data_IF_129943002812
#
_entry.id   IF_129943002812
#
_cell.length_a   1.000
_cell.length_b   1.000
_cell.length_c   1.000
_cell.angle_alpha   90.00
_cell.angle_beta   90.00
_cell.angle_gamma   90.00
#
_symmetry.space_group_name_H-M   'P 1'
#
loop_
_entity.id
_entity.type
_entity.pdbx_description
1 polymer ?
#
# COMPACT_ATOMS: atom_id res chain seq x y z
N UNK A 1 31.90 -2.64 -78.45
CA UNK A 1 31.75 -2.38 -76.98
C UNK A 1 32.35 -0.59 -77.09
N UNK A 2 31.50 0.00 -76.23
CA UNK A 2 31.19 0.22 -74.96
C UNK A 2 29.63 0.46 -74.63
N UNK A 3 29.05 0.98 -73.42
CA UNK A 3 28.91 0.58 -72.34
C UNK A 3 27.54 0.56 -71.59
N UNK A 4 27.80 0.76 -70.05
CA UNK A 4 26.77 0.81 -68.95
C UNK A 4 25.80 1.36 -68.95
N UNK A 5 24.79 0.70 -68.04
CA UNK A 5 23.65 1.35 -67.02
C UNK A 5 22.93 2.32 -67.11
N UNK A 6 21.46 2.37 -67.09
CA UNK A 6 20.78 3.52 -66.28
C UNK A 6 19.37 2.70 -65.70
N UNK A 7 19.00 2.91 -64.26
CA UNK A 7 17.84 3.35 -63.92
C UNK A 7 17.52 4.73 -64.32
N UNK A 8 16.09 5.56 -64.24
CA UNK A 8 15.22 4.99 -63.63
C UNK A 8 13.59 5.11 -64.40
N UNK A 9 12.93 4.85 -63.55
CA UNK A 9 11.53 5.48 -63.14
C UNK A 9 10.85 6.19 -64.21
N UNK A 10 9.16 5.66 -64.31
CA UNK A 10 8.40 6.79 -65.12
C UNK A 10 6.94 6.20 -64.07
N UNK A 11 5.76 7.36 -63.64
CA UNK A 11 4.69 7.33 -63.36
C UNK A 11 3.93 7.02 -64.77
N UNK A 12 2.59 6.22 -63.98
CA UNK A 12 1.57 6.93 -64.99
C UNK A 12 0.16 7.17 -64.44
N UNK A 13 -0.38 7.95 -64.28
CA UNK A 13 -1.62 8.48 -64.01
C UNK A 13 -2.30 7.83 -65.26
N UNK A 14 -3.69 7.05 -64.57
CA UNK A 14 -4.40 6.81 -65.35
C UNK A 14 -5.91 6.93 -64.85
N UNK A 15 -7.24 7.27 -64.99
CA UNK A 15 -8.49 7.56 -64.33
C UNK A 15 -9.21 6.34 -64.60
N UNK A 16 -10.25 6.70 -63.32
CA UNK A 16 -11.18 4.94 -63.26
C UNK A 16 -12.08 5.46 -62.52
N UNK A 17 -13.35 6.15 -62.80
CA UNK A 17 -14.59 6.32 -62.25
C UNK A 17 -15.29 5.54 -60.93
N UNK A 18 -15.86 6.37 -60.00
CA UNK A 18 -16.60 6.04 -58.60
C UNK A 18 -17.05 4.48 -58.85
N UNK A 19 -17.13 3.41 -58.45
CA UNK A 19 -17.95 2.45 -57.80
C UNK A 19 -18.06 3.12 -55.94
N UNK A 20 -19.15 3.12 -55.93
CA UNK A 20 -19.71 3.46 -54.40
C UNK A 20 -19.36 2.55 -53.39
N UNK A 21 -18.25 2.48 -52.82
CA UNK A 21 -18.27 1.39 -52.23
C UNK A 21 -19.04 1.86 -50.40
N UNK A 22 -20.00 1.43 -49.96
CA UNK A 22 -20.30 1.53 -48.61
C UNK A 22 -19.42 1.93 -47.66
N UNK A 23 -18.82 2.87 -47.21
CA UNK A 23 -17.90 2.87 -45.97
C UNK A 23 -18.90 2.37 -44.92
N UNK A 24 -18.84 1.51 -44.13
CA UNK A 24 -19.39 0.95 -43.00
C UNK A 24 -18.68 2.34 -42.38
N UNK A 25 -19.02 3.15 -42.14
CA UNK A 25 -17.97 3.58 -40.49
C UNK A 25 -18.51 2.83 -39.49
N UNK A 26 -17.21 1.76 -39.12
CA UNK A 26 -16.52 1.52 -37.77
C UNK A 26 -17.07 2.46 -37.00
N UNK A 27 -18.46 2.26 -36.57
CA UNK A 27 -18.38 2.86 -35.08
C UNK A 27 -17.72 2.56 -34.56
N UNK A 28 -16.82 4.35 -33.94
CA UNK A 28 -15.68 4.17 -32.74
C UNK A 28 -16.82 3.72 -32.12
N UNK A 29 -16.21 2.47 -31.08
CA UNK A 29 -16.71 1.45 -29.99
C UNK A 29 -16.51 2.93 -28.73
N UNK A 30 -17.32 3.08 -28.22
CA UNK A 30 -16.97 3.97 -27.05
C UNK A 30 -16.46 3.66 -26.02
N UNK A 31 -15.52 4.23 -24.93
CA UNK A 31 -14.49 3.26 -24.55
C UNK A 31 -15.64 3.10 -23.68
N UNK A 32 -15.69 1.18 -22.89
CA UNK A 32 -16.45 1.21 -21.71
C UNK A 32 -16.26 2.11 -20.30
N UNK A 33 -17.67 2.44 -20.20
CA UNK A 33 -17.65 3.69 -19.32
C UNK A 33 -17.24 2.74 -17.70
N UNK A 34 -16.71 3.48 -17.11
CA UNK A 34 -15.56 3.03 -15.94
C UNK A 34 -16.65 3.11 -14.64
N UNK A 35 -17.01 2.37 -13.71
CA UNK A 35 -17.81 2.02 -12.83
C UNK A 35 -17.55 3.27 -11.73
N UNK A 36 -18.69 3.36 -11.20
CA UNK A 36 -18.44 5.19 -10.29
C UNK A 36 -18.27 4.42 -8.76
N UNK A 37 -17.55 5.00 -7.76
CA UNK A 37 -17.53 4.82 -6.49
C UNK A 37 -19.30 4.89 -6.02
N UNK A 38 -19.23 3.95 -4.87
CA UNK A 38 -20.42 4.33 -3.85
C UNK A 38 -20.03 5.13 -2.98
N UNK A 39 -20.24 6.25 -2.02
CA UNK A 39 -19.79 6.92 -0.69
C UNK A 39 -20.14 6.27 0.52
N UNK A 40 -18.83 6.18 1.45
CA UNK A 40 -18.65 4.98 2.39
C UNK A 40 -20.78 5.17 3.14
N UNK A 41 -20.87 3.90 3.06
CA UNK A 41 -22.45 3.94 3.85
C UNK A 41 -22.11 2.95 5.37
N UNK A 42 -21.21 3.76 6.24
CA UNK A 42 -20.96 3.10 7.71
C UNK A 42 -21.90 2.79 8.66
N UNK A 43 -23.07 3.60 8.64
CA UNK A 43 -24.05 3.51 9.84
C UNK A 43 -25.09 2.44 9.24
N UNK A 44 -25.44 2.38 8.19
CA UNK A 44 -26.35 1.77 7.65
C UNK A 44 -26.00 -0.19 7.83
N UNK A 45 -24.60 -0.22 7.59
CA UNK A 45 -23.91 -1.49 7.49
C UNK A 45 -23.86 -2.11 9.13
N UNK A 46 -23.49 -1.07 10.24
CA UNK A 46 -23.05 -1.49 11.43
C UNK A 46 -23.89 -0.30 12.42
N UNK A 47 -24.82 -0.50 12.74
CA UNK A 47 -25.72 0.30 13.47
C UNK A 47 -25.08 0.75 15.25
N UNK A 48 -24.06 -0.22 15.33
CA UNK A 48 -23.05 0.14 16.50
C UNK A 48 -22.48 1.44 16.59
N UNK A 49 -21.71 1.43 15.06
CA UNK A 49 -20.66 2.30 15.05
C UNK A 49 -21.57 4.01 15.17
N UNK A 50 -20.68 4.52 15.37
CA UNK A 50 -21.22 6.20 15.70
C UNK A 50 -19.97 7.19 15.24
N UNK A 51 -19.93 8.17 15.15
CA UNK A 51 -19.08 9.59 14.98
C UNK A 51 -18.68 9.78 16.25
N UNK A 52 -19.20 9.65 17.61
CA UNK A 52 -19.28 9.70 18.23
C UNK A 52 -18.30 9.13 19.44
N UNK A 53 -16.90 9.70 20.00
CA UNK A 53 -16.24 8.45 20.66
C UNK A 53 -16.78 7.60 21.14
N UNK A 54 -16.12 6.61 21.36
CA UNK A 54 -16.73 6.08 22.50
C UNK A 54 -15.71 6.60 24.26
N UNK A 55 -16.69 6.55 25.06
CA UNK A 55 -16.70 7.35 26.30
C UNK A 55 -15.61 6.35 27.30
N UNK A 56 -14.95 5.28 26.81
CA UNK A 56 -14.24 4.08 28.05
C UNK A 56 -12.66 4.75 27.94
N UNK A 57 -11.75 4.71 28.58
CA UNK A 57 -10.28 5.48 28.79
C UNK A 57 -10.15 4.79 27.70
N UNK A 58 -9.60 3.23 27.91
CA UNK A 58 -8.66 2.68 27.26
C UNK A 58 -8.92 3.28 25.11
N UNK A 59 -10.19 3.59 24.80
CA UNK A 59 -10.70 4.20 23.59
C UNK A 59 -10.37 5.31 23.06
N UNK A 60 -10.62 6.18 24.19
CA UNK A 60 -10.04 7.52 23.87
C UNK A 60 -8.22 7.50 23.81
N UNK A 61 -7.81 7.03 24.90
CA UNK A 61 -6.56 7.22 24.41
C UNK A 61 -6.00 6.10 23.58
N UNK A 62 -6.07 5.58 22.77
CA UNK A 62 -5.81 4.71 21.77
C UNK A 62 -6.25 5.79 20.10
N UNK A 63 -7.34 6.33 20.15
CA UNK A 63 -8.11 7.35 19.23
C UNK A 63 -7.51 8.88 19.19
N UNK A 64 -7.46 9.07 20.38
CA UNK A 64 -6.02 10.53 20.46
C UNK A 64 -4.60 10.14 20.10
N UNK A 65 -3.83 8.94 20.89
CA UNK A 65 -2.34 8.33 19.93
C UNK A 65 -2.43 8.16 18.60
N UNK A 66 -3.62 7.80 18.08
CA UNK A 66 -2.77 7.97 16.95
C UNK A 66 -3.73 8.03 15.94
N UNK A 67 -4.79 9.30 16.50
CA UNK A 67 -5.96 9.87 15.05
C UNK A 67 -6.34 9.43 14.63
N UNK A 68 -7.22 7.96 15.59
CA UNK A 68 -8.51 7.39 14.58
C UNK A 68 -9.45 8.19 14.38
N UNK A 69 -9.88 8.04 12.95
CA UNK A 69 -10.99 8.56 12.66
C UNK A 69 -12.51 8.19 13.13
N UNK A 70 -13.71 8.62 13.13
CA UNK A 70 -14.99 8.14 13.07
C UNK A 70 -15.04 7.62 11.78
N UNK A 71 -16.23 6.16 11.16
CA UNK A 71 -16.75 5.78 12.79
C UNK A 71 -15.55 5.26 13.56
N UNK A 72 -16.67 5.04 14.64
CA UNK A 72 -16.14 4.48 15.81
C UNK A 72 -16.57 3.00 16.50
N UNK A 73 -16.11 1.96 16.25
CA UNK A 73 -16.84 0.95 16.45
C UNK A 73 -17.51 0.37 18.37
N UNK A 74 -18.43 0.87 18.64
CA UNK A 74 -19.06 1.12 19.80
C UNK A 74 -19.44 -0.46 20.83
N UNK A 75 -19.72 -2.00 19.54
CA UNK A 75 -19.39 -3.08 20.32
C UNK A 75 -17.40 -3.24 21.14
N UNK A 76 -16.62 -2.81 20.25
CA UNK A 76 -15.07 -2.90 21.26
C UNK A 76 -15.23 -2.57 22.32
N UNK A 77 -15.28 -3.33 23.58
CA UNK A 77 -15.12 -3.41 24.64
C UNK A 77 -13.66 -2.76 24.96
N UNK A 78 -13.95 -1.98 26.56
CA UNK A 78 -12.52 -1.78 26.68
C UNK A 78 -11.25 -2.46 27.01
N UNK A 79 -11.55 -4.03 27.60
CA UNK A 79 -11.02 -4.77 27.54
C UNK A 79 -9.91 -4.78 25.82
N UNK A 80 -10.89 -4.93 24.79
CA UNK A 80 -10.35 -4.88 23.37
C UNK A 80 -9.55 -3.57 23.18
N UNK A 81 -9.79 -2.76 23.89
CA UNK A 81 -9.21 -1.29 23.56
C UNK A 81 -8.27 -1.40 23.79
N UNK A 82 -7.61 -1.77 25.27
CA UNK A 82 -6.69 -2.40 26.16
C UNK A 82 -5.67 -3.13 25.14
N UNK A 83 -6.18 -4.01 24.78
CA UNK A 83 -5.62 -4.90 23.62
C UNK A 83 -4.97 -4.38 23.03
N UNK A 84 -5.67 -3.52 21.96
CA UNK A 84 -5.18 -3.01 20.83
C UNK A 84 -3.75 -1.66 21.23
N UNK A 85 -4.42 -1.03 22.10
CA UNK A 85 -2.87 -0.23 23.03
C UNK A 85 -2.04 -0.85 23.05
N UNK A 86 -2.06 -1.65 23.75
CA UNK A 86 -0.77 -2.76 24.15
C UNK A 86 -0.10 -3.17 22.98
N UNK A 87 -1.00 -4.28 22.11
CA UNK A 87 -0.03 -4.45 20.46
C UNK A 87 0.40 -3.11 19.86
N UNK A 88 -0.54 -2.07 19.41
CA UNK A 88 -0.10 -1.13 18.49
C UNK A 88 1.06 -0.12 19.47
N UNK A 89 1.19 0.14 21.08
CA UNK A 89 2.19 0.38 21.32
C UNK A 89 3.73 -0.28 21.82
N UNK A 90 3.55 -1.68 21.79
CA UNK A 90 4.36 -2.38 21.56
C UNK A 90 5.01 -2.17 20.11
N UNK A 91 4.55 -2.29 19.11
CA UNK A 91 5.03 -2.21 17.49
C UNK A 91 5.71 -0.72 17.44
N UNK A 92 5.16 0.18 18.23
CA UNK A 92 5.53 1.43 17.85
C UNK A 92 6.94 1.53 18.51
N UNK A 93 7.14 0.61 19.78
CA UNK A 93 8.65 0.82 20.18
C UNK A 93 9.39 0.24 19.51
N UNK A 94 9.00 -1.02 18.95
CA UNK A 94 9.49 -2.18 17.76
C UNK A 94 10.10 -1.47 16.76
N UNK A 95 9.16 -0.39 16.00
CA UNK A 95 9.42 0.31 14.81
C UNK A 95 9.95 1.98 14.85
N UNK A 96 10.81 2.15 16.18
CA UNK A 96 11.82 3.32 16.62
C UNK A 96 12.87 3.42 16.34
N UNK A 97 13.42 4.16 15.88
CA UNK A 97 14.76 4.27 15.49
C UNK A 97 15.79 3.66 16.89
N UNK A 98 16.72 2.51 16.58
CA UNK A 98 17.57 2.60 17.80
C UNK A 98 17.04 1.68 18.86
N UNK A 99 15.94 1.54 18.88
CA UNK A 99 15.23 0.02 19.54
C UNK A 99 15.83 -1.20 18.76
N UNK A 100 16.68 -1.44 19.04
CA UNK A 100 17.93 -3.12 18.59
C UNK A 100 16.63 -3.88 19.59
N UNK A 101 15.36 -4.55 19.14
CA UNK A 101 14.89 -5.69 19.72
C UNK A 101 15.60 -6.55 19.11
N UNK A 102 16.47 -7.66 19.28
CA UNK A 102 16.88 -8.88 18.85
C UNK A 102 16.36 -9.48 17.31
N UNK A 103 17.55 -8.86 16.67
CA UNK A 103 17.38 -8.81 15.36
C UNK A 103 16.16 -10.24 14.60
N UNK A 104 15.37 -10.04 14.64
CA UNK A 104 14.51 -11.00 13.59
C UNK A 104 14.35 -9.74 11.98
N UNK A 105 14.83 -8.62 12.34
CA UNK A 105 15.37 -7.37 11.36
C UNK A 105 17.41 -8.20 11.09
N UNK A 106 17.57 -9.03 10.63
CA UNK A 106 19.29 -9.24 10.15
C UNK A 106 18.94 -8.35 8.82
N UNK A 107 19.61 -7.17 9.43
CA UNK A 107 19.63 -5.96 8.23
C UNK A 107 21.39 -6.02 8.06
N UNK A 108 22.02 -6.96 7.73
CA UNK A 108 23.73 -7.02 7.34
C UNK A 108 24.02 -6.44 6.51
N UNK A 109 22.82 -6.52 5.06
CA UNK A 109 22.76 -6.04 3.91
C UNK A 109 21.93 -5.38 3.31
N UNK A 110 20.57 -5.23 3.80
CA UNK A 110 19.50 -4.28 3.04
C UNK A 110 19.58 -3.13 3.44
N UNK A 111 19.02 -2.41 2.74
CA UNK A 111 18.25 -1.15 3.12
C UNK A 111 18.00 -0.39 4.70
N UNK A 112 18.50 0.09 5.52
CA UNK A 112 17.54 0.40 6.65
C UNK A 112 16.31 0.30 6.71
N UNK A 113 15.29 -0.52 7.15
CA UNK A 113 13.75 -0.41 7.29
C UNK A 113 13.07 0.49 7.29
N UNK A 114 12.94 1.53 8.04
CA UNK A 114 12.37 2.73 8.29
C UNK A 114 12.51 4.11 6.86
N UNK A 115 13.54 3.81 5.91
CA UNK A 115 13.26 5.04 4.62
C UNK A 115 12.17 3.70 4.26
N UNK A 116 11.95 2.59 3.89
CA UNK A 116 11.16 1.37 3.09
C UNK A 116 9.65 1.84 3.31
N UNK A 117 9.50 2.25 5.28
CA UNK A 117 8.29 2.53 5.61
C UNK A 117 7.72 4.04 5.64
N UNK A 118 8.27 4.63 5.58
CA UNK A 118 7.99 5.93 5.05
C UNK A 118 7.70 5.82 3.70
N UNK A 119 8.51 5.63 2.70
CA UNK A 119 7.88 5.70 1.54
C UNK A 119 6.80 4.65 1.08
N UNK A 120 6.56 3.73 1.83
CA UNK A 120 5.42 2.48 1.87
C UNK A 120 4.58 3.51 2.11
N UNK A 121 4.35 4.25 3.57
CA UNK A 121 3.17 4.75 3.88
C UNK A 121 2.73 6.32 2.86
N UNK A 122 3.99 6.86 2.46
CA UNK A 122 3.17 7.96 1.62
C UNK A 122 2.69 7.10 0.43
N UNK A 123 2.95 5.83 -0.38
CA UNK A 123 2.35 5.31 -1.54
C UNK A 123 0.86 5.04 -0.90
N UNK A 124 0.65 4.60 0.27
CA UNK A 124 -0.72 4.59 0.44
C UNK A 124 -1.62 5.42 1.19
N UNK A 125 -0.87 6.56 1.61
CA UNK A 125 -1.45 7.68 1.85
C UNK A 125 -1.91 8.75 0.16
N UNK A 126 -1.20 8.47 -0.38
CA UNK A 126 -1.36 8.71 -1.97
C UNK A 126 -2.09 8.07 -2.63
N UNK A 127 -3.02 7.14 -2.35
CA UNK A 127 -3.88 6.22 -2.90
C UNK A 127 -5.09 6.55 -2.47
N UNK A 128 -5.01 7.24 -1.36
CA UNK A 128 -5.82 7.92 -0.83
C UNK A 128 -6.67 9.17 -1.45
N UNK A 129 -5.50 9.68 -1.53
CA UNK A 129 -5.65 11.64 -2.09
C UNK A 129 -6.25 11.17 -3.69
N UNK A 130 -6.31 10.42 -4.25
CA UNK A 130 -6.72 10.09 -5.53
C UNK A 130 -8.13 9.71 -5.89
N UNK A 131 -8.65 9.21 -4.42
CA UNK A 131 -10.05 9.03 -4.29
C UNK A 131 -11.41 10.10 -4.60
N UNK A 132 -12.09 9.72 -4.83
CA UNK A 132 -13.45 10.83 -5.47
C UNK A 132 -14.11 11.41 -4.41
N UNK A 133 -13.92 10.76 -3.10
CA UNK A 133 -14.48 11.53 -1.43
C UNK A 133 -14.13 13.34 -1.49
N UNK A 134 -14.68 13.64 -0.44
CA UNK A 134 -14.13 15.56 -0.90
C UNK A 134 -13.15 15.37 -0.11
N UNK A 135 -12.31 16.29 -0.56
CA UNK A 135 -11.34 17.25 -0.45
C UNK A 135 -10.87 17.00 1.47
N UNK A 136 -11.21 17.40 2.18
CA UNK A 136 -11.28 17.27 3.81
C UNK A 136 -11.09 15.71 4.17
N UNK A 137 -12.28 14.65 4.02
CA UNK A 137 -12.54 13.48 3.98
C UNK A 137 -11.22 12.58 3.56
N UNK A 138 -10.72 12.76 2.37
CA UNK A 138 -9.67 12.02 1.89
C UNK A 138 -8.63 12.46 2.13
N UNK A 139 -8.51 13.68 3.15
CA UNK A 139 -7.06 14.00 3.50
C UNK A 139 -6.92 13.68 4.99
N UNK A 140 -8.25 13.49 5.67
CA UNK A 140 -8.14 13.27 6.97
C UNK A 140 -7.94 11.65 7.07
N UNK A 141 -8.28 10.93 6.64
CA UNK A 141 -8.33 9.41 5.90
C UNK A 141 -6.62 9.03 5.53
N UNK A 142 -6.09 9.74 4.50
CA UNK A 142 -4.46 9.60 4.07
C UNK A 142 -3.74 10.14 5.18
N UNK A 143 -3.98 11.03 5.80
CA UNK A 143 -2.93 11.18 6.60
C UNK A 143 -2.80 10.40 8.39
N UNK A 144 -4.04 10.41 8.59
CA UNK A 144 -3.85 8.90 9.36
C UNK A 144 -3.63 7.49 9.27
N UNK A 145 -4.06 6.99 7.71
CA UNK A 145 -3.37 5.72 7.40
C UNK A 145 -1.84 6.01 7.35
N UNK A 146 -1.37 6.79 7.01
CA UNK A 146 0.25 7.02 6.79
C UNK A 146 1.22 6.56 8.11
N UNK A 147 0.41 7.15 9.15
CA UNK A 147 0.84 6.75 10.90
C UNK A 147 0.27 5.15 10.50
N UNK A 148 -0.16 4.11 9.81
CA UNK A 148 -0.69 2.61 10.55
C UNK A 148 -0.13 1.70 10.49
N UNK A 149 0.67 1.38 9.40
CA UNK A 149 1.53 0.72 8.87
C UNK A 149 3.00 0.64 9.75
N UNK A 150 2.98 -0.82 9.90
CA UNK A 150 3.74 -1.15 11.23
C UNK A 150 4.79 -2.48 10.55
N UNK A 151 6.19 -2.61 10.73
CA UNK A 151 6.82 -3.85 10.39
C UNK A 151 6.56 -5.09 11.08
N UNK A 152 6.51 -6.16 11.37
CA UNK A 152 6.14 -7.35 11.85
C UNK A 152 7.25 -8.06 12.06
N UNK A 153 8.06 -7.97 10.63
CA UNK A 153 9.48 -9.06 10.94
C UNK A 153 9.93 -8.47 9.56
N UNK A 154 11.38 -8.39 9.42
CA UNK A 154 11.77 -7.95 7.77
C UNK A 154 13.23 -8.89 7.82
N UNK A 155 13.48 -9.84 7.07
CA UNK A 155 14.39 -10.62 6.68
C UNK A 155 15.03 -10.52 5.34
N UNK A 156 16.34 -10.25 5.30
CA UNK A 156 17.31 -10.95 3.80
C UNK A 156 18.27 -10.74 3.96
N UNK A 157 18.49 -10.84 2.35
CA UNK A 157 20.51 -11.45 2.23
C UNK A 157 20.50 -10.80 0.73
N UNK A 158 21.66 -9.90 1.15
CA UNK A 158 22.20 -8.88 -0.06
C UNK A 158 22.97 -10.32 -1.46
N UNK A 159 23.02 -9.94 -2.37
CA UNK A 159 23.50 -10.68 -3.88
C UNK A 159 24.44 -10.15 -4.41
N UNK A 160 24.99 -8.64 -3.65
CA UNK A 160 26.14 -8.20 -4.25
C UNK A 160 25.40 -6.76 -4.92
N UNK A 161 24.67 -7.06 -5.76
CA UNK A 161 23.88 -5.79 -6.71
C UNK A 161 22.82 -5.85 -6.41
N UNK A 162 22.10 -6.40 -5.26
CA UNK A 162 20.63 -5.91 -4.67
C UNK A 162 20.21 -7.36 -4.51
N UNK A 163 19.38 -7.41 -3.58
CA UNK A 163 18.70 -8.37 -2.54
C UNK A 163 18.66 -9.65 -3.42
N UNK A 164 19.43 -10.56 -2.76
CA UNK A 164 19.14 -11.87 -2.71
C UNK A 164 17.54 -12.19 -2.46
N UNK A 165 17.27 -12.13 -1.50
CA UNK A 165 16.25 -12.83 -0.58
C UNK A 165 15.97 -11.64 0.42
N UNK A 166 14.35 -11.45 0.22
CA UNK A 166 13.78 -10.48 1.17
C UNK A 166 12.28 -11.10 1.63
N UNK A 167 12.29 -11.22 3.49
CA UNK A 167 10.80 -11.99 3.78
C UNK A 167 10.59 -10.67 4.63
N UNK A 168 9.58 -10.26 4.23
CA UNK A 168 8.59 -8.74 4.94
C UNK A 168 7.43 -9.15 5.29
N UNK A 169 7.46 -8.55 6.64
CA UNK A 169 5.51 -9.15 7.18
C UNK A 169 5.35 -7.89 7.66
N UNK A 170 4.19 -7.14 7.73
CA UNK A 170 3.95 -5.95 8.04
C UNK A 170 2.30 -5.91 8.33
N UNK A 171 1.93 -4.82 9.20
CA UNK A 171 0.30 -4.97 9.36
C UNK A 171 0.06 -3.65 8.84
N UNK A 172 -0.90 -3.23 8.66
CA UNK A 172 -1.58 -1.82 8.02
C UNK A 172 -2.97 -2.15 8.91
N UNK A 173 -3.17 -0.83 9.90
CA UNK A 173 -4.13 -0.79 10.56
C UNK A 173 -5.37 0.07 9.95
N UNK A 174 -6.53 -0.34 10.32
CA UNK A 174 -7.81 0.81 9.68
C UNK A 174 -7.24 2.23 10.37
N UNK A 175 -7.28 3.10 9.47
CA UNK A 175 -7.40 5.16 10.10
C UNK A 175 -8.72 4.79 11.17
N UNK A 176 -9.56 4.07 10.62
CA UNK A 176 -10.98 4.28 11.54
C UNK A 176 -10.82 3.52 12.92
N UNK A 177 -11.95 3.65 13.90
CA UNK A 177 -11.73 3.18 15.35
C UNK A 177 -12.25 1.87 15.66
N UNK A 178 -12.72 1.55 14.69
CA UNK A 178 -13.10 -0.23 14.33
C UNK A 178 -12.46 -0.98 14.83
N UNK A 179 -10.98 -1.18 14.85
CA UNK A 179 -9.85 -1.94 15.84
C UNK A 179 -9.72 -3.30 14.29
N UNK A 180 -9.57 -3.03 13.75
CA UNK A 180 -9.13 -4.18 12.53
C UNK A 180 -7.70 -3.61 11.90
N UNK A 181 -7.24 -4.65 10.90
CA UNK A 181 -6.21 -4.38 10.35
C UNK A 181 -5.89 -5.56 9.37
N UNK A 182 -4.70 -5.41 8.47
CA UNK A 182 -4.51 -6.32 7.77
C UNK A 182 -2.64 -6.87 7.30
N UNK A 183 -2.67 -8.19 8.07
CA UNK A 183 -1.10 -8.52 7.46
C UNK A 183 -1.12 -9.10 6.12
N UNK A 184 0.16 -8.69 6.23
CA UNK A 184 0.58 -9.01 4.58
C UNK A 184 2.24 -9.15 5.04
N UNK A 185 2.63 -10.41 4.30
CA UNK A 185 3.84 -11.16 4.18
C UNK A 185 4.36 -10.61 2.20
N UNK A 186 5.58 -10.38 1.91
CA UNK A 186 5.97 -10.20 1.14
C UNK A 186 7.58 -11.27 1.25
N UNK A 187 7.43 -12.12 -0.02
CA UNK A 187 8.83 -13.15 -0.11
C UNK A 187 9.00 -13.17 -1.49
N UNK A 188 10.81 -12.26 -1.32
CA UNK A 188 11.29 -12.19 -2.98
C UNK A 188 12.64 -13.54 -2.47
N UNK A 189 13.02 -13.87 -3.63
CA UNK A 189 14.65 -14.59 -4.01
C UNK A 189 14.41 -14.88 -5.40
N UNK A 190 16.15 -14.15 -5.35
CA UNK A 190 16.41 -14.21 -7.21
C UNK A 190 18.06 -15.17 -6.84
N UNK A 191 18.08 -16.31 -7.89
CA UNK A 191 19.46 -17.02 -7.82
C UNK A 191 19.48 -17.53 -9.46
N UNK A 192 20.33 -16.56 -9.98
CA UNK A 192 19.92 -16.56 -11.43
C UNK A 192 20.46 -18.11 -11.80
N UNK A 193 22.04 -18.44 -11.35
CA UNK A 193 22.48 -20.00 -11.47
C UNK A 193 21.81 -21.35 -10.79
N UNK A 194 21.09 -21.16 -10.51
CA UNK A 194 19.84 -21.89 -9.84
C UNK A 194 18.29 -22.21 -10.14
N UNK A 195 18.36 -21.23 -10.58
CA UNK A 195 16.68 -21.13 -11.35
C UNK A 195 15.85 -21.18 -9.90
N UNK A 196 16.24 -20.28 -8.91
CA UNK A 196 15.55 -20.51 -8.04
C UNK A 196 15.15 -18.78 -7.67
N UNK A 197 13.86 -18.58 -8.58
CA UNK A 197 13.17 -17.39 -8.96
C UNK A 197 11.99 -17.22 -7.99
N UNK A 198 11.37 -16.64 -7.47
CA UNK A 198 10.10 -16.07 -6.74
C UNK A 198 9.95 -14.81 -6.05
N UNK A 199 8.47 -14.51 -6.11
CA UNK A 199 8.50 -13.30 -5.92
C UNK A 199 6.46 -13.46 -5.38
N UNK A 200 6.34 -13.00 -3.96
CA UNK A 200 5.21 -13.08 -4.22
C UNK A 200 4.75 -11.93 -3.00
N UNK A 201 3.53 -11.43 -3.07
CA UNK A 201 2.83 -11.05 -1.54
C UNK A 201 1.48 -11.39 -1.42
N UNK A 202 1.33 -11.69 -0.07
CA UNK A 202 0.05 -12.38 0.50
C UNK A 202 -0.54 -11.28 1.75
N UNK A 203 -2.05 -11.04 1.65
CA UNK A 203 -2.15 -10.64 2.60
C UNK A 203 -3.88 -11.22 3.57
N UNK A 204 -3.97 -11.34 5.18
CA UNK A 204 -4.97 -11.60 5.70
C UNK A 204 -5.65 -10.18 6.29
N UNK A 205 -6.91 -10.56 6.55
CA UNK A 205 -7.63 -9.42 7.59
C UNK A 205 -7.52 -10.30 8.24
N UNK A 206 -7.50 -9.18 9.69
CA UNK A 206 -7.46 -9.05 10.93
C UNK A 206 -9.14 -8.49 11.59
N UNK A 207 -9.45 -9.01 12.49
CA UNK A 207 -10.74 -8.03 13.14
C UNK A 207 -10.29 -8.25 14.51
N UNK A 208 -10.62 -7.33 15.69
CA UNK A 208 -10.25 -7.10 17.41
C UNK A 208 -10.00 -7.99 17.77
N UNK A 209 -10.45 -9.35 17.95
CA UNK A 209 -10.45 -10.44 18.57
C UNK A 209 -9.27 -11.50 18.15
N UNK A 210 -8.66 -11.08 17.15
CA UNK A 210 -6.86 -11.39 16.35
C UNK A 210 -5.74 -10.79 17.04
N UNK A 211 -6.11 -9.28 17.64
CA UNK A 211 -5.10 -9.14 18.53
C UNK A 211 -4.53 -10.30 19.90
N UNK A 212 -3.28 -9.90 19.72
CA UNK A 212 -1.95 -10.49 20.51
C UNK A 212 -1.17 -9.77 21.43
N UNK A 213 -1.27 -8.85 22.20
CA UNK A 213 -0.54 -8.11 22.97
C UNK A 213 0.26 -8.52 23.59
N UNK A 214 0.57 -10.39 23.83
CA UNK A 214 1.16 -10.77 24.21
C UNK A 214 2.65 -11.08 23.34
N UNK A 215 1.83 -11.28 21.82
CA UNK A 215 2.97 -10.84 20.90
C UNK A 215 2.63 -10.46 19.81
N UNK A 216 2.84 -9.39 19.82
CA UNK A 216 2.71 -8.55 18.94
C UNK A 216 2.81 -8.31 17.58
N UNK A 217 3.98 -9.27 17.33
CA UNK A 217 4.56 -9.39 15.87
C UNK A 217 3.99 -10.42 15.32
N UNK A 218 3.14 -11.09 16.24
CA UNK A 218 2.42 -12.11 15.66
C UNK A 218 1.83 -12.08 14.22
N UNK A 219 2.08 -12.39 13.10
CA UNK A 219 1.43 -12.26 11.67
C UNK A 219 0.39 -13.66 11.72
N UNK A 220 -0.54 -13.25 11.32
CA UNK A 220 -1.66 -14.07 10.76
C UNK A 220 -1.62 -14.76 9.00
N UNK A 221 -0.63 -14.40 8.54
CA UNK A 221 -0.09 -14.55 7.39
C UNK A 221 0.53 -16.07 7.83
N UNK A 222 -0.10 -17.39 7.04
CA UNK A 222 0.55 -18.24 7.18
C UNK A 222 0.54 -18.93 5.77
N UNK A 223 1.73 -19.98 5.21
CA UNK A 223 1.49 -20.57 4.30
C UNK A 223 0.10 -21.89 3.90
N UNK A 224 -1.19 -20.89 3.62
CA UNK A 224 -2.16 -21.90 3.53
C UNK A 224 -3.42 -21.20 3.16
N UNK A 225 -4.80 -21.77 3.51
CA UNK A 225 -6.31 -21.48 2.44
C UNK A 225 -6.67 -20.37 2.62
N UNK A 226 -5.92 -19.38 3.56
CA UNK A 226 -6.92 -18.25 4.41
C UNK A 226 -6.10 -16.95 3.75
N UNK A 227 -5.07 -17.18 3.39
CA UNK A 227 -4.79 -15.51 2.88
C UNK A 227 -4.96 -15.34 1.31
N UNK A 228 -5.43 -14.36 0.98
CA UNK A 228 -4.88 -13.73 -0.44
C UNK A 228 -3.73 -13.12 -1.01
N UNK A 229 -3.48 -14.19 -1.89
CA UNK A 229 -2.49 -13.84 -2.83
C UNK A 229 -2.83 -12.77 -3.88
N UNK A 230 -1.91 -11.56 -3.49
CA UNK A 230 -1.70 -10.19 -4.48
C UNK A 230 -1.28 -10.23 -5.27
N UNK A 231 0.00 -10.87 -5.47
CA UNK A 231 1.01 -11.43 -6.48
C UNK A 231 1.38 -12.69 -6.43
N UNK A 232 2.17 -13.21 -7.67
CA UNK A 232 2.86 -14.17 -7.73
C UNK A 232 3.76 -14.01 -8.74
N UNK A 233 5.31 -14.29 -8.51
CA UNK A 233 6.15 -15.08 -9.68
C UNK A 233 6.91 -15.89 -9.23
N UNK A 234 7.14 -16.55 -10.43
CA UNK A 234 7.76 -17.54 -10.21
C UNK A 234 9.15 -18.06 -11.11
N UNK A 235 9.80 -16.72 -11.34
CA UNK A 235 11.26 -16.65 -12.53
C UNK A 235 10.77 -16.72 -13.66
N UNK A 236 9.15 -16.78 -13.99
CA UNK A 236 9.16 -16.36 -15.34
C UNK A 236 8.90 -15.47 -15.94
N UNK A 237 8.59 -14.60 -17.19
CA UNK A 237 8.11 -13.86 -17.94
C UNK A 237 6.41 -13.63 -17.09
N UNK A 238 6.28 -14.46 -16.54
CA UNK A 238 4.12 -13.99 -16.33
C UNK A 238 4.15 -14.01 -14.51
N UNK A 239 3.76 -12.82 -14.23
CA UNK A 239 3.09 -12.06 -12.63
C UNK A 239 1.69 -13.24 -13.04
N UNK A 240 1.27 -13.38 -11.80
CA UNK A 240 0.19 -13.61 -11.95
C UNK A 240 -0.63 -13.00 -10.51
N UNK A 241 -1.60 -11.78 -10.61
CA UNK A 241 -2.13 -10.84 -10.16
C UNK A 241 -3.68 -12.00 -9.72
N UNK A 242 -4.40 -11.70 -8.17
CA UNK A 242 -5.86 -12.20 -8.21
C UNK A 242 -6.74 -11.81 -8.50
N UNK A 243 -8.00 -11.53 -8.27
CA UNK A 243 -9.25 -10.96 -8.83
C UNK A 243 -9.55 -9.82 -8.04
N UNK A 244 -10.43 -8.79 -8.71
CA UNK A 244 -11.10 -7.91 -7.95
C UNK A 244 -12.20 -8.21 -6.84
N UNK A 245 -12.82 -9.24 -7.02
CA UNK A 245 -13.59 -9.68 -5.83
C UNK A 245 -12.51 -9.69 -4.89
N UNK A 246 -11.40 -10.62 -5.20
CA UNK A 246 -10.59 -11.21 -3.43
C UNK A 246 -9.62 -9.10 -3.06
N UNK A 247 -9.57 -8.27 -3.79
CA UNK A 247 -8.86 -7.32 -3.46
C UNK A 247 -10.23 -6.45 -2.76
N UNK A 248 -11.12 -6.31 -3.37
CA UNK A 248 -12.17 -5.90 -2.82
C UNK A 248 -12.88 -6.45 -1.53
N UNK A 249 -12.51 -7.86 -1.00
CA UNK A 249 -12.72 -8.12 0.26
C UNK A 249 -11.92 -7.62 1.40
N UNK A 250 -10.87 -6.66 1.10
CA UNK A 250 -9.68 -6.05 1.94
C UNK A 250 -10.61 -4.51 2.31
N UNK A 251 -11.31 -4.30 1.74
CA UNK A 251 -12.33 -2.93 1.98
C UNK A 251 -12.62 -2.63 3.11
N UNK A 252 -13.62 -3.56 3.34
CA UNK A 252 -14.38 -3.17 4.69
C UNK A 252 -13.58 -3.66 6.02
N UNK A 253 -12.74 -4.13 5.98
CA UNK A 253 -11.25 -4.59 6.85
C UNK A 253 -11.02 -3.12 7.09
N UNK A 254 -10.40 -2.33 6.16
CA UNK A 254 -9.57 -1.58 6.30
C UNK A 254 -10.48 0.05 6.03
N UNK A 255 -11.35 -0.14 5.81
CA UNK A 255 -12.12 1.36 5.44
C UNK A 255 -13.70 1.31 6.16
N UNK A 256 -14.36 0.23 6.32
CA UNK A 256 -15.62 -0.02 7.37
C UNK A 256 -16.47 0.05 6.02
N UNK A 257 -16.10 0.29 4.73
CA UNK A 257 -16.99 -0.04 3.84
C UNK A 257 -16.98 -0.67 2.59
N UNK A 258 -17.55 -0.60 1.48
CA UNK A 258 -17.22 -1.43 0.11
C UNK A 258 -17.54 -0.58 -0.85
N UNK A 259 -16.96 -0.52 -2.09
CA UNK A 259 -17.42 0.16 -3.47
C UNK A 259 -17.15 1.99 -3.04
N UNK A 260 -15.98 2.49 -2.34
CA UNK A 260 -15.98 3.58 -2.15
C UNK A 260 -14.52 3.79 -2.79
N UNK A 261 -13.47 2.70 -2.66
CA UNK A 261 -12.14 2.90 -3.74
C UNK A 261 -12.33 1.47 -4.57
N UNK A 262 -11.67 2.06 -5.67
CA UNK A 262 -11.63 0.77 -6.70
C UNK A 262 -10.67 -0.47 -6.32
N UNK A 263 -10.59 -1.72 -7.14
CA UNK A 263 -10.01 -2.52 -6.77
C UNK A 263 -8.43 -2.03 -6.94
N UNK A 264 -8.54 -1.64 -8.07
CA UNK A 264 -6.99 -0.71 -8.33
C UNK A 264 -6.61 -0.16 -7.27
N UNK A 265 -7.02 1.28 -6.93
CA UNK A 265 -6.31 1.59 -5.37
C UNK A 265 -6.51 0.81 -4.06
N UNK A 266 -7.65 -0.09 -4.29
CA UNK A 266 -6.76 -1.01 -3.42
C UNK A 266 -6.23 -2.26 -3.27
N UNK A 267 -5.47 -2.77 -4.75
CA UNK A 267 -4.46 -3.27 -4.86
C UNK A 267 -2.97 -2.35 -4.71
N UNK A 268 -2.99 -1.37 -5.00
CA UNK A 268 -2.22 -0.15 -4.74
C UNK A 268 -1.30 0.08 -2.97
N UNK A 269 -2.86 0.02 -2.28
CA UNK A 269 -2.64 0.41 -1.26
C UNK A 269 -2.24 -1.19 -0.78
N UNK A 270 -2.81 -2.44 -0.87
CA UNK A 270 -2.07 -3.41 -0.47
C UNK A 270 -0.91 -3.57 -1.36
N UNK A 271 -0.17 -3.57 -2.14
CA UNK A 271 1.33 -3.77 -2.74
C UNK A 271 2.02 -2.42 -2.14
N UNK A 272 1.64 -0.81 -1.67
CA UNK A 272 2.48 -0.47 -0.81
C UNK A 272 2.62 -0.72 0.94
N UNK A 273 1.54 -1.92 1.23
CA UNK A 273 1.34 -1.98 2.58
C UNK A 273 2.32 -3.06 2.81
N UNK A 274 2.61 -3.88 1.41
CA UNK A 274 3.48 -5.11 1.70
C UNK A 274 5.45 -4.72 1.03
N UNK A 275 5.83 -3.37 1.25
CA UNK A 275 6.46 -3.10 0.97
C UNK A 275 7.24 -3.57 -0.17
N UNK A 276 6.21 -4.37 -1.11
CA UNK A 276 6.91 -5.17 -1.97
C UNK A 276 7.56 -4.01 -3.39
N UNK A 277 8.76 -4.18 -4.05
CA UNK A 277 9.71 -3.76 -4.78
C UNK A 277 10.25 -2.54 -4.13
N UNK A 278 10.23 -2.10 -2.71
CA UNK A 278 10.96 -1.00 -1.93
C UNK A 278 12.63 -1.29 -1.72
N UNK A 279 13.06 -2.91 -1.65
CA UNK A 279 14.22 -3.31 -1.51
C UNK A 279 15.58 -3.06 -1.97
N UNK A 280 15.06 -2.89 -3.36
CA UNK A 280 15.99 -2.23 -4.46
C UNK A 280 16.26 -3.96 -5.67
N UNK A 281 14.79 -4.09 -5.59
CA UNK A 281 15.24 -5.80 -6.62
C UNK A 281 14.56 -5.28 -7.45
N UNK A 282 15.48 -5.46 -8.29
CA UNK A 282 16.18 -5.11 -9.97
C UNK A 282 16.03 -6.44 -11.11
N UNK A 283 15.87 -7.72 -10.39
CA UNK A 283 16.10 -9.10 -10.86
C UNK A 283 14.82 -8.93 -11.94
N UNK A 284 13.23 -8.74 -11.75
CA UNK A 284 12.61 -9.32 -12.67
C UNK A 284 12.52 -8.54 -13.61
N UNK A 285 12.23 -9.55 -14.68
CA UNK A 285 12.03 -9.70 -16.26
C UNK A 285 10.64 -8.67 -16.86
N UNK A 286 9.90 -8.42 -16.09
CA UNK A 286 8.66 -7.53 -15.90
C UNK A 286 8.13 -6.94 -14.62
N UNK A 287 8.00 -5.12 -14.22
CA UNK A 287 7.77 -4.93 -13.05
C UNK A 287 6.39 -5.44 -12.53
N UNK A 288 6.88 -6.16 -11.33
CA UNK A 288 5.21 -6.56 -11.11
C UNK A 288 4.46 -6.19 -10.57
N UNK A 289 4.78 -4.51 -9.80
CA UNK A 289 3.53 -3.60 -9.22
C UNK A 289 2.68 -3.60 -10.81
N UNK A 290 3.35 -3.25 -12.10
CA UNK A 290 2.88 -2.74 -13.40
C UNK A 290 2.20 -3.83 -13.80
N UNK A 291 2.60 -5.28 -14.15
CA UNK A 291 2.33 -6.47 -14.32
C UNK A 291 0.90 -6.80 -13.69
N UNK A 292 0.65 -6.28 -12.31
CA UNK A 292 -0.09 -7.30 -11.26
C UNK A 292 -1.43 -5.80 -11.81
N UNK A 293 -1.18 -4.71 -11.43
CA UNK A 293 -2.00 -4.14 -11.36
C UNK A 293 -3.07 -3.79 -12.68
N UNK A 294 -2.43 -4.34 -14.05
CA UNK A 294 -3.09 -4.12 -15.21
C UNK A 294 -4.41 -4.69 -15.70
N UNK A 295 -4.93 -5.75 -14.42
CA UNK A 295 -6.11 -6.76 -14.49
C UNK A 295 -6.80 -5.68 -13.65
N UNK A 296 -6.79 -4.50 -12.96
CA UNK A 296 -7.55 -3.43 -12.14
C UNK A 296 -8.04 -2.00 -13.14
N UNK A 297 -9.38 -1.71 -12.69
CA UNK A 297 -9.12 0.03 -13.59
C UNK A 297 -9.80 0.69 -12.51
N UNK A 298 -9.61 2.25 -12.64
CA UNK A 298 -9.99 3.06 -11.31
C UNK A 298 -11.69 3.26 -11.48
N UNK A 299 -12.30 3.44 -10.29
CA UNK A 299 -13.29 4.02 -10.70
C UNK A 299 -13.50 5.13 -11.55
N UNK A 300 -14.67 5.96 -11.81
CA UNK A 300 -15.00 7.31 -12.76
C UNK A 300 -14.53 8.43 -11.48
N UNK A 301 -13.80 9.41 -11.96
CA UNK A 301 -12.85 10.40 -11.10
C UNK A 301 -11.75 9.95 -10.50
N UNK A 302 -11.38 9.02 -9.83
CA UNK A 302 -10.43 8.77 -9.31
C UNK A 302 -9.17 9.03 -10.27
N UNK A 303 -7.61 9.23 -9.57
CA UNK A 303 -6.57 9.60 -10.18
C UNK A 303 -5.53 8.74 -9.23
N UNK A 304 -4.44 9.01 -9.19
CA UNK A 304 -3.22 8.53 -9.12
C UNK A 304 -2.69 9.35 -7.63
N UNK A 305 -3.59 10.48 -7.33
CA UNK A 305 -3.27 11.33 -5.69
C UNK A 305 -1.96 11.85 -5.91
N UNK A 306 -1.24 12.30 -7.38
CA UNK A 306 0.11 12.40 -7.10
C UNK A 306 0.25 14.05 -6.58
N UNK A 307 -0.11 14.73 -7.18
CA UNK A 307 -0.07 16.43 -6.69
C UNK A 307 -0.36 16.69 -5.12
N UNK A 308 -1.72 16.10 -4.49
CA UNK A 308 -1.83 16.09 -2.94
C UNK A 308 -0.56 15.61 -2.25
N UNK A 309 -0.59 14.57 -3.07
CA UNK A 309 0.32 13.61 -2.13
C UNK A 309 2.03 14.39 -1.98
N UNK A 310 2.43 14.82 -3.30
CA UNK A 310 3.82 15.68 -3.47
C UNK A 310 3.92 17.22 -2.45
N UNK A 311 2.28 18.03 -2.58
CA UNK A 311 1.88 18.95 -1.52
C UNK A 311 1.84 18.46 0.38
N UNK A 312 1.81 17.50 0.07
CA UNK A 312 1.67 16.89 2.13
C UNK A 312 2.42 16.00 2.40
N UNK A 313 3.64 15.72 1.08
CA UNK A 313 5.07 15.30 1.33
C UNK A 313 5.80 16.32 2.28
N UNK A 314 5.95 17.45 1.00
CA UNK A 314 6.78 18.88 1.74
C UNK A 314 5.93 19.55 2.71
N UNK A 315 5.04 19.15 3.28
CA UNK A 315 4.68 19.62 4.65
C UNK A 315 4.65 18.83 5.47
N UNK A 316 4.76 17.45 5.28
CA UNK A 316 5.07 16.14 6.14
C UNK A 316 7.02 16.83 6.18
N UNK A 317 7.56 17.16 5.81
CA UNK A 317 9.12 17.32 5.96
C UNK A 317 9.20 18.05 6.66
N UNK A 318 8.52 19.67 6.69
CA UNK A 318 8.32 21.00 7.42
C UNK A 318 8.24 20.62 8.54
N UNK A 319 7.34 19.92 9.24
CA UNK A 319 6.51 19.72 9.98
C UNK A 319 7.54 18.76 11.32
N UNK A 320 7.92 17.88 10.39
CA UNK A 320 9.38 16.96 10.81
C UNK A 320 10.67 17.42 10.92
N UNK A 321 10.99 18.31 10.27
CA UNK A 321 12.07 19.63 10.83
C UNK A 321 11.86 20.17 12.01
N UNK A 322 10.58 20.56 12.14
CA UNK A 322 10.42 21.21 13.30
C UNK A 322 9.59 20.15 14.53
N UNK A 323 9.68 19.68 14.09
CA UNK A 323 9.09 18.30 15.23
C UNK A 323 10.74 18.13 16.31
N UNK A 324 10.97 18.16 17.48
CA UNK A 324 11.68 17.52 18.18
C UNK A 324 12.04 15.83 18.37
N UNK A 325 13.47 15.71 18.03
CA UNK A 325 13.58 14.27 18.38
C UNK A 325 13.25 14.08 19.10
N UNK A 326 13.00 12.77 19.28
CA UNK A 326 13.21 11.73 20.90
C UNK A 326 14.53 11.81 21.45
N UNK A 327 14.23 11.65 22.65
CA UNK A 327 15.34 11.36 23.62
C UNK A 327 15.42 10.12 23.60
N UNK A 328 15.95 9.26 23.16
CA UNK A 328 16.14 7.54 22.96
C UNK A 328 17.98 7.30 23.53
N UNK A 329 18.55 8.18 24.39
CA UNK A 329 19.77 8.37 24.46
C UNK A 329 20.71 8.28 23.69
N UNK A 330 21.96 7.16 23.83
CA UNK A 330 23.32 6.84 22.74
C UNK A 330 22.57 6.12 21.97
N UNK A 331 22.14 6.40 20.82
CA UNK A 331 21.25 5.75 19.74
C UNK A 331 22.34 6.36 18.49
N UNK A 332 22.64 5.53 17.89
CA UNK A 332 23.89 5.54 16.92
C UNK A 332 22.24 6.03 15.39
N UNK A 333 22.10 7.53 14.69
CA UNK A 333 21.12 7.66 13.78
C UNK A 333 21.94 7.88 12.85
N UNK A 334 21.76 7.24 11.56
CA UNK A 334 22.01 7.96 10.08
C UNK A 334 21.90 9.66 9.81
N UNK A 335 22.58 10.01 9.14
CA UNK A 335 22.88 11.56 9.13
C UNK A 335 21.65 11.66 8.11
N UNK A 336 20.88 13.16 8.63
CA UNK A 336 19.49 13.23 8.62
C UNK A 336 18.27 12.90 9.30
N UNK A 337 18.43 11.52 9.86
CA UNK A 337 17.37 11.16 10.76
C UNK A 337 17.25 11.32 12.02
N UNK A 338 16.39 11.65 12.66
CA UNK A 338 15.56 12.01 13.54
C UNK A 338 14.96 10.69 14.34
N UNK A 339 15.28 10.53 15.97
CA UNK A 339 15.04 9.67 16.89
C UNK A 339 13.62 9.62 17.15
N UNK A 340 12.86 8.52 16.83
CA UNK A 340 11.41 7.89 17.51
C UNK A 340 10.80 7.10 16.69
N UNK A 341 9.56 6.48 16.57
CA UNK A 341 9.00 6.04 16.37
C UNK A 341 8.73 6.61 14.62
N UNK A 342 9.00 5.31 13.77
CA UNK A 342 8.71 5.86 11.79
C UNK A 342 6.86 6.16 12.15
N UNK A 343 6.27 5.17 12.38
CA UNK A 343 4.98 5.54 12.19
C UNK A 343 4.29 6.40 13.05
N UNK A 344 4.84 6.70 14.56
CA UNK A 344 4.14 8.16 15.15
C UNK A 344 4.18 9.45 14.45
N UNK A 345 5.36 9.76 14.03
CA UNK A 345 5.94 10.77 13.44
C UNK A 345 5.41 11.04 12.39
N UNK A 346 4.95 9.88 11.00
CA UNK A 346 4.16 9.52 10.04
C UNK A 346 2.89 10.34 10.40
N UNK A 347 2.52 10.46 12.11
CA UNK A 347 1.13 10.96 12.28
C UNK A 347 1.46 12.40 12.27
N UNK A 348 2.59 13.36 12.26
CA UNK A 348 2.69 14.55 12.23
C UNK A 348 1.79 15.49 11.64
N UNK A 349 1.39 14.94 10.10
CA UNK A 349 -0.01 15.76 9.82
C UNK A 349 -1.37 15.66 10.17
N UNK A 350 -1.83 14.19 10.78
CA UNK A 350 -2.66 14.00 11.30
C UNK A 350 -2.68 14.96 12.61
N UNK A 351 -2.54 15.25 12.60
CA UNK A 351 -2.57 16.34 13.98
C UNK A 351 -2.22 17.82 13.73
N UNK A 352 -2.22 18.44 12.68
CA UNK A 352 -3.07 19.40 11.79
C UNK A 352 -4.14 19.57 12.10
N UNK A 353 -4.57 20.62 12.53
CA UNK A 353 -6.13 20.74 12.02
C UNK A 353 -6.10 21.79 10.90
#
# INVERSE_FOLDING_TARGET
MPPKRANPSTSTQSGGVSKKAKATTKSKKTAPKLPRSTPPNWQNRNPEWSKDMPKGKNAKKCIERWCLLPPYDHSITEKQWKAYHDERAALDRDNTWGYYAKPSIENDYLRSPWPILKISSRNIASAIYGSVLDEEEKTAIARTIRGSLYFLELEGRDGGDGPRSVHAKTRLYSPFGIGTSVDLAYDYHFRYREGEQFGSLVAVSNDVDDLSPGNPRKSRVTKGSWSVKIFSWNGTNKITATTAKMINSFEPTLFGSTGWLSPLKLHNILFAAGTGLTYGEDHYSTDPEIASQEKFTFFEGETTGGHLSEMEDELFEELDEQAPGEDLGDVYLPEGEKAGCVPRRLLLLARQE
#
